data_IF_444409865281
#
_entry.id   IF_444409865281
#
_cell.length_a   1.000
_cell.length_b   1.000
_cell.length_c   1.000
_cell.angle_alpha   90.00
_cell.angle_beta   90.00
_cell.angle_gamma   90.00
#
_symmetry.space_group_name_H-M   'P 1'
#
loop_
_entity.id
_entity.type
_entity.pdbx_description
1 polymer ?
#
# COMPACT_ATOMS: atom_id res chain seq x y z
N UNK A 1 21.22 3.45 22.74
CA UNK A 1 20.86 4.76 22.78
C UNK A 1 20.13 4.52 21.30
N UNK A 2 18.69 4.81 20.80
CA UNK A 2 18.20 5.00 19.27
C UNK A 2 18.75 6.35 19.13
N UNK A 3 19.55 6.46 17.88
CA UNK A 3 19.82 7.54 16.84
C UNK A 3 18.38 7.25 16.07
N UNK A 4 17.63 8.49 16.94
CA UNK A 4 16.61 8.93 15.60
C UNK A 4 17.72 9.64 14.70
N UNK A 5 17.92 9.84 14.09
CA UNK A 5 18.20 10.78 12.76
C UNK A 5 17.68 12.00 13.16
N UNK A 6 18.68 13.18 13.73
CA UNK A 6 17.52 13.96 14.47
C UNK A 6 17.79 14.74 13.21
N UNK A 7 16.62 14.35 12.35
CA UNK A 7 16.24 15.56 11.14
C UNK A 7 15.90 16.48 11.97
N UNK A 8 16.52 17.40 11.74
CA UNK A 8 16.18 18.78 11.63
C UNK A 8 15.03 19.06 10.92
N UNK A 9 13.86 19.07 11.43
CA UNK A 9 12.48 19.32 11.45
C UNK A 9 12.87 21.31 11.28
N UNK A 10 13.93 21.78 11.40
CA UNK A 10 14.07 23.03 11.58
C UNK A 10 13.88 24.10 9.97
N UNK A 11 13.44 23.63 9.19
CA UNK A 11 13.18 24.70 7.87
C UNK A 11 11.66 24.84 7.66
N UNK A 12 11.19 26.00 8.38
CA UNK A 12 9.79 26.28 8.32
C UNK A 12 8.63 25.76 6.99
N UNK A 13 9.77 26.36 5.86
CA UNK A 13 9.31 26.29 4.76
C UNK A 13 8.41 24.74 4.52
N UNK A 14 9.53 23.44 4.61
CA UNK A 14 9.03 22.42 5.03
C UNK A 14 7.26 22.20 5.47
N UNK A 15 7.56 22.31 6.70
CA UNK A 15 5.95 22.28 7.64
C UNK A 15 4.93 22.97 6.60
N UNK A 16 5.39 24.66 6.10
CA UNK A 16 4.16 25.41 5.84
C UNK A 16 3.98 24.45 4.23
N UNK A 17 4.91 24.24 3.75
CA UNK A 17 4.41 23.76 2.53
C UNK A 17 3.61 22.25 2.84
N UNK A 18 4.11 21.58 3.29
CA UNK A 18 3.37 20.63 3.87
C UNK A 18 1.94 20.78 3.96
N UNK A 19 1.87 21.98 5.34
CA UNK A 19 0.38 22.56 5.75
C UNK A 19 -0.83 22.99 4.47
N UNK A 20 0.20 23.90 3.38
CA UNK A 20 -0.48 23.95 2.06
C UNK A 20 -1.07 23.07 2.02
N UNK A 21 -0.37 21.80 1.15
CA UNK A 21 -1.16 20.63 0.18
C UNK A 21 -1.97 19.86 1.13
N UNK A 22 -1.88 19.86 2.64
CA UNK A 22 -2.96 19.33 3.44
C UNK A 22 -3.99 20.53 3.67
N UNK A 23 -3.93 21.82 3.63
CA UNK A 23 -5.12 21.89 3.51
C UNK A 23 -5.75 22.01 1.85
N UNK A 24 -5.20 22.11 1.23
CA UNK A 24 -6.18 21.93 0.02
C UNK A 24 -7.07 20.36 -0.37
N UNK A 25 -5.74 19.35 0.23
CA UNK A 25 -6.76 18.17 0.38
C UNK A 25 -7.65 17.94 1.06
N UNK A 26 -7.80 18.85 2.06
CA UNK A 26 -8.76 18.77 3.12
C UNK A 26 -10.14 19.47 2.62
N UNK A 27 -9.83 20.54 1.93
CA UNK A 27 -10.78 21.56 1.50
C UNK A 27 -11.46 20.50 0.31
N UNK A 28 -10.63 20.10 -0.32
CA UNK A 28 -11.20 19.57 -1.14
C UNK A 28 -11.87 18.09 -0.99
N UNK A 29 -11.62 17.33 0.44
CA UNK A 29 -12.42 16.25 0.91
C UNK A 29 -13.33 16.27 1.43
N UNK A 30 -13.32 17.83 2.21
CA UNK A 30 -14.44 18.84 2.74
C UNK A 30 -15.88 19.04 2.27
N UNK A 31 -15.27 19.18 0.56
CA UNK A 31 -16.34 20.25 -0.52
C UNK A 31 -16.96 18.76 -1.13
N UNK A 32 -16.61 17.56 -1.34
CA UNK A 32 -17.25 16.72 -1.70
C UNK A 32 -17.16 15.61 -1.02
N UNK A 33 -18.40 15.60 -0.46
CA UNK A 33 -18.84 14.87 0.75
C UNK A 33 -19.48 13.01 0.59
N UNK A 34 -19.21 13.00 -1.58
CA UNK A 34 -19.69 11.92 -1.69
C UNK A 34 -18.38 10.94 -1.48
N UNK A 35 -19.04 9.59 -0.85
CA UNK A 35 -18.14 8.38 -1.10
C UNK A 35 -18.02 7.48 -1.23
N UNK A 36 -16.81 6.97 -2.32
CA UNK A 36 -16.81 5.79 -3.04
C UNK A 36 -18.02 4.60 -2.68
N UNK A 37 -18.06 3.92 -3.74
CA UNK A 37 -19.32 2.67 -3.38
C UNK A 37 -18.76 2.12 -2.33
N UNK A 38 -17.48 1.29 -2.17
CA UNK A 38 -16.99 0.35 -1.50
C UNK A 38 -16.75 1.36 -0.48
N UNK A 39 -16.36 2.43 -0.17
CA UNK A 39 -16.34 3.36 0.92
C UNK A 39 -17.47 3.16 1.66
N UNK A 40 -18.39 3.24 0.82
CA UNK A 40 -19.64 3.75 1.88
C UNK A 40 -20.40 2.40 2.31
N UNK A 41 -20.21 1.48 1.57
CA UNK A 41 -21.08 0.02 2.31
C UNK A 41 -20.09 -0.52 2.80
N UNK A 42 -18.27 -0.44 2.59
CA UNK A 42 -17.59 -1.49 3.84
C UNK A 42 -16.63 -0.91 4.87
N UNK A 43 -16.82 0.55 4.43
CA UNK A 43 -15.46 0.69 5.06
C UNK A 43 -16.33 2.03 6.40
N UNK A 44 -16.76 2.99 6.03
CA UNK A 44 -17.87 3.88 6.45
C UNK A 44 -18.82 3.33 7.68
N UNK A 45 -19.60 2.62 6.95
CA UNK A 45 -20.44 1.28 8.05
C UNK A 45 -19.58 0.65 9.22
N UNK A 46 -18.62 0.32 9.17
CA UNK A 46 -17.47 -0.03 10.10
C UNK A 46 -17.19 1.02 10.76
N UNK A 47 -16.97 2.03 10.06
CA UNK A 47 -16.10 3.60 11.07
C UNK A 47 -17.61 4.02 12.30
N UNK A 48 -18.99 3.33 11.43
CA UNK A 48 -19.29 4.01 12.61
C UNK A 48 -19.69 2.91 13.48
N UNK A 49 -19.84 2.24 13.80
CA UNK A 49 -19.43 0.71 14.50
C UNK A 49 -18.41 1.64 15.67
N UNK A 50 -17.35 1.37 14.77
CA UNK A 50 -16.36 1.76 15.94
C UNK A 50 -16.85 3.34 16.81
N UNK A 51 -17.28 4.28 16.07
CA UNK A 51 -17.36 5.59 16.39
C UNK A 51 -18.43 5.47 17.58
N UNK A 52 -19.56 4.41 17.55
CA UNK A 52 -20.65 4.36 18.09
C UNK A 52 -20.52 3.77 19.91
N UNK A 53 -18.67 3.05 19.37
CA UNK A 53 -18.41 2.42 21.10
C UNK A 53 -18.24 1.34 20.66
N UNK A 54 -19.15 0.49 19.52
CA UNK A 54 -18.98 -0.70 19.33
C UNK A 54 -17.78 -1.76 18.68
N UNK A 55 -17.82 -3.14 19.00
CA UNK A 55 -16.72 -3.76 19.10
C UNK A 55 -16.70 -4.84 18.02
N UNK A 56 -15.43 -5.51 17.68
CA UNK A 56 -15.35 -6.38 16.86
C UNK A 56 -16.46 -7.62 17.06
N UNK A 57 -16.84 -7.57 18.51
CA UNK A 57 -18.22 -8.86 18.64
C UNK A 57 -19.17 -8.51 17.41
N UNK A 58 -19.67 -6.88 18.16
CA UNK A 58 -20.74 -6.43 17.37
C UNK A 58 -21.11 -6.96 15.70
N UNK A 59 -19.67 -6.56 15.27
CA UNK A 59 -19.39 -6.59 13.77
C UNK A 59 -19.63 -7.94 13.52
N UNK A 60 -19.67 -9.13 13.89
CA UNK A 60 -20.19 -10.66 13.77
C UNK A 60 -21.24 -10.86 13.49
N UNK A 61 -22.21 -9.91 13.86
CA UNK A 61 -23.69 -10.05 13.87
C UNK A 61 -24.02 -9.11 12.64
N UNK A 62 -23.14 -8.13 12.06
CA UNK A 62 -23.57 -7.49 10.80
C UNK A 62 -23.28 -8.66 9.78
N UNK A 63 -24.31 -8.73 8.86
CA UNK A 63 -24.34 -9.70 7.70
C UNK A 63 -23.79 -9.70 6.79
N UNK A 64 -23.19 -7.80 6.60
CA UNK A 64 -22.93 -7.61 5.30
C UNK A 64 -21.30 -7.51 5.72
N UNK A 65 -20.36 -7.84 4.81
CA UNK A 65 -18.92 -7.78 4.88
C UNK A 65 -18.30 -7.43 5.86
N UNK A 66 -18.59 -8.46 7.40
CA UNK A 66 -17.64 -8.43 8.48
C UNK A 66 -16.44 -8.48 8.43
N UNK A 67 -16.16 -10.07 7.33
CA UNK A 67 -14.94 -10.57 6.93
C UNK A 67 -13.80 -9.03 6.42
N UNK A 68 -13.95 -7.96 5.82
CA UNK A 68 -12.94 -7.06 5.30
C UNK A 68 -12.09 -6.61 6.31
N UNK A 69 -10.88 -6.69 6.48
CA UNK A 69 -10.28 -6.08 7.89
C UNK A 69 -10.87 -4.59 7.86
N UNK A 70 -10.20 -4.34 9.43
CA UNK A 70 -10.67 -3.59 10.23
C UNK A 70 -9.87 -2.14 10.69
N UNK A 71 -8.43 -2.15 10.06
CA UNK A 71 -7.71 -0.87 10.49
C UNK A 71 -8.07 0.43 10.15
N UNK A 72 -8.33 0.24 8.72
CA UNK A 72 -8.79 2.11 8.06
C UNK A 72 -10.24 2.61 8.88
N UNK A 73 -11.10 1.57 9.03
CA UNK A 73 -12.38 2.11 9.34
C UNK A 73 -12.54 2.64 11.20
N UNK A 74 -11.35 1.96 11.66
CA UNK A 74 -11.29 2.44 13.02
C UNK A 74 -10.29 3.31 13.07
N UNK A 75 -9.28 3.95 12.16
CA UNK A 75 -8.72 5.21 12.03
C UNK A 75 -9.67 6.12 12.27
N UNK A 76 -10.72 6.18 11.00
CA UNK A 76 -11.51 6.77 10.37
C UNK A 76 -12.14 7.00 11.59
N UNK A 77 -13.07 6.16 12.07
CA UNK A 77 -13.56 6.70 13.74
C UNK A 77 -13.10 7.27 14.51
N UNK A 78 -11.78 6.40 14.77
CA UNK A 78 -10.89 7.69 15.76
C UNK A 78 -10.77 8.99 15.42
N UNK A 79 -10.55 9.29 14.57
CA UNK A 79 -10.20 10.46 13.98
C UNK A 79 -11.20 11.27 13.62
N UNK A 80 -12.32 10.75 13.67
CA UNK A 80 -13.84 11.76 13.80
C UNK A 80 -14.31 11.88 14.90
N UNK A 81 -13.78 11.06 15.54
CA UNK A 81 -14.32 11.55 17.14
C UNK A 81 -13.29 12.34 17.85
N UNK A 82 -11.95 12.87 17.45
CA UNK A 82 -11.32 13.83 18.09
C UNK A 82 -11.89 14.94 17.23
N UNK A 83 -12.48 15.23 16.41
CA UNK A 83 -13.14 16.54 15.86
C UNK A 83 -14.49 17.22 16.30
N UNK A 84 -14.02 18.48 16.81
CA UNK A 84 -15.21 19.32 17.52
C UNK A 84 -16.60 19.21 17.11
N UNK A 85 -16.68 19.05 15.62
CA UNK A 85 -18.20 19.02 15.04
C UNK A 85 -18.57 17.56 14.36
N UNK A 86 -17.46 16.38 15.04
CA UNK A 86 -17.77 15.40 14.65
C UNK A 86 -18.15 15.06 13.22
N UNK A 87 -17.88 15.11 12.25
CA UNK A 87 -17.75 15.42 11.04
C UNK A 87 -17.11 14.48 10.20
N UNK A 88 -18.64 13.84 9.17
CA UNK A 88 -17.63 12.36 8.54
C UNK A 88 -16.15 12.79 8.24
N UNK A 89 -15.80 13.33 7.45
CA UNK A 89 -14.78 13.64 6.83
C UNK A 89 -13.44 13.95 7.04
N UNK A 90 -13.71 14.38 8.34
CA UNK A 90 -12.91 15.21 9.37
C UNK A 90 -11.87 13.53 9.81
N UNK A 91 -12.14 12.16 9.71
CA UNK A 91 -11.98 10.61 10.17
C UNK A 91 -10.93 10.77 9.14
N UNK A 92 -11.31 10.87 7.94
CA UNK A 92 -10.85 10.60 6.33
C UNK A 92 -9.49 11.84 6.34
N UNK A 93 -9.42 12.58 6.95
CA UNK A 93 -8.04 13.44 6.63
C UNK A 93 -6.99 12.87 7.55
N UNK A 94 -6.80 12.21 8.31
CA UNK A 94 -6.12 11.24 8.67
C UNK A 94 -5.15 10.39 7.57
N UNK A 95 -6.25 10.00 6.37
CA UNK A 95 -5.80 9.07 5.22
C UNK A 95 -4.40 10.52 4.72
N UNK A 96 -5.32 12.10 3.90
CA UNK A 96 -4.11 12.64 3.52
C UNK A 96 -3.19 13.30 4.30
N UNK A 97 -2.86 13.19 5.43
CA UNK A 97 -1.96 13.39 6.29
C UNK A 97 -1.13 12.09 6.20
N UNK A 98 -1.59 10.89 6.09
CA UNK A 98 -0.57 9.78 5.90
C UNK A 98 -0.03 10.00 5.08
N UNK A 99 -0.65 10.24 4.14
CA UNK A 99 -0.23 10.20 2.50
C UNK A 99 0.83 11.24 2.31
N UNK A 100 0.68 12.31 2.61
CA UNK A 100 1.65 13.40 2.66
C UNK A 100 2.40 13.26 3.12
N UNK A 101 2.72 12.46 4.42
CA UNK A 101 3.59 12.28 5.25
C UNK A 101 5.03 11.41 4.91
N UNK A 102 4.09 10.59 4.04
CA UNK A 102 4.46 9.29 3.47
C UNK A 102 5.40 9.64 2.37
N UNK A 103 4.74 10.23 1.76
CA UNK A 103 5.86 11.08 0.31
C UNK A 103 7.26 11.79 1.23
N UNK A 104 6.72 13.24 1.94
CA UNK A 104 7.69 13.98 2.28
C UNK A 104 8.88 13.09 2.60
N UNK A 105 9.08 11.69 3.65
CA UNK A 105 9.95 10.80 4.03
C UNK A 105 10.79 10.48 3.06
N UNK A 106 10.45 10.10 1.76
CA UNK A 106 10.78 9.72 0.32
C UNK A 106 11.63 10.58 -0.06
N UNK A 107 11.01 11.55 -0.22
CA UNK A 107 11.70 13.10 -1.06
C UNK A 107 12.78 14.01 0.00
N UNK A 108 12.77 13.72 1.03
CA UNK A 108 13.33 14.86 2.38
C UNK A 108 14.63 14.36 2.41
N UNK A 109 15.67 13.42 1.30
CA UNK A 109 16.71 13.23 1.46
C UNK A 109 17.44 12.61 -0.21
N UNK A 110 16.45 13.05 -0.59
CA UNK A 110 16.73 12.55 -2.94
C UNK A 110 17.86 13.92 -3.16
N UNK A 111 17.75 15.12 -2.58
CA UNK A 111 18.69 15.86 -3.12
C UNK A 111 19.71 16.91 -2.05
N UNK A 112 21.18 17.09 -2.66
CA UNK A 112 21.73 17.67 -1.35
C UNK A 112 21.08 18.83 -1.06
N UNK A 113 20.12 20.03 -1.99
CA UNK A 113 20.20 21.37 -2.13
C UNK A 113 18.18 21.03 -1.70
N UNK A 114 17.87 21.26 -0.25
CA UNK A 114 16.34 21.47 0.08
C UNK A 114 15.34 21.87 -0.69
N UNK A 115 15.40 23.03 -1.75
CA UNK A 115 14.87 23.17 -2.54
C UNK A 115 14.41 22.62 -3.24
N UNK A 116 15.39 21.64 -3.84
CA UNK A 116 15.27 21.07 -4.61
C UNK A 116 13.75 19.28 -4.55
N UNK A 117 14.21 19.62 -3.26
CA UNK A 117 13.46 18.05 -2.54
C UNK A 117 12.16 18.69 -2.07
N UNK A 118 11.66 20.21 -1.88
CA UNK A 118 10.39 20.25 -1.80
C UNK A 118 9.63 20.66 -2.96
N UNK A 119 10.54 21.38 -4.20
CA UNK A 119 9.88 20.93 -5.56
C UNK A 119 9.67 19.10 -5.79
N UNK A 120 10.07 18.58 -5.52
CA UNK A 120 10.39 16.87 -5.82
C UNK A 120 9.07 16.35 -5.06
N UNK A 121 8.91 17.14 -3.98
CA UNK A 121 7.76 16.31 -3.16
C UNK A 121 6.22 17.31 -3.63
N UNK A 122 6.24 18.60 -3.72
CA UNK A 122 5.19 19.23 -4.56
C UNK A 122 4.55 18.27 -5.96
N UNK A 123 5.76 18.30 -6.98
CA UNK A 123 5.62 17.18 -7.71
C UNK A 123 4.80 16.14 -7.96
N UNK A 124 5.89 15.24 -6.96
CA UNK A 124 5.04 13.89 -6.26
C UNK A 124 3.47 14.24 -6.19
N UNK A 125 3.05 14.66 -5.25
CA UNK A 125 2.07 15.27 -5.06
C UNK A 125 1.21 15.35 -5.97
N UNK A 126 0.93 16.29 -6.71
CA UNK A 126 0.20 16.70 -8.53
C UNK A 126 0.33 15.24 -9.29
N UNK A 127 1.25 13.90 -9.24
CA UNK A 127 1.08 12.95 -9.80
C UNK A 127 0.48 11.97 -9.40
N UNK A 128 0.31 12.04 -8.16
CA UNK A 128 -0.05 10.74 -7.33
C UNK A 128 -1.54 11.19 -7.17
N UNK A 129 -1.57 12.70 -6.80
CA UNK A 129 -3.00 12.44 -6.25
C UNK A 129 -4.35 12.58 -7.30
N UNK A 130 -5.41 11.84 -6.47
CA UNK A 130 -6.72 11.41 -7.36
C UNK A 130 -7.75 12.09 -6.15
N UNK A 131 -8.67 12.62 -6.41
CA UNK A 131 -9.37 12.69 -5.31
C UNK A 131 -10.24 11.36 -5.50
N UNK A 132 -10.59 10.56 -6.66
CA UNK A 132 -11.57 9.15 -5.88
C UNK A 132 -11.03 8.65 -4.88
N UNK A 133 -9.47 8.05 -4.90
CA UNK A 133 -9.01 7.85 -3.45
C UNK A 133 -9.16 8.24 -2.46
N UNK A 134 -9.56 9.47 -2.13
CA UNK A 134 -9.52 10.00 -0.56
C UNK A 134 -11.41 9.56 -0.16
N UNK A 135 -12.23 9.16 -1.03
CA UNK A 135 -13.42 8.91 -0.73
C UNK A 135 -13.68 8.48 0.10
N UNK A 136 -13.07 7.48 0.90
CA UNK A 136 -13.12 6.69 1.84
C UNK A 136 -12.61 5.31 1.64
N UNK A 137 -12.03 5.10 0.33
CA UNK A 137 -10.99 4.27 -0.19
C UNK A 137 -9.82 3.73 0.92
N UNK A 138 -9.69 2.59 1.10
CA UNK A 138 -8.31 1.73 1.75
C UNK A 138 -6.87 2.14 0.77
N UNK A 139 -7.12 2.40 -0.66
CA UNK A 139 -6.00 1.96 -1.27
C UNK A 139 -5.21 3.19 -1.06
N UNK A 140 -5.59 4.57 -0.53
CA UNK A 140 -4.45 5.71 0.22
C UNK A 140 -3.35 4.80 0.98
N UNK A 141 -4.10 3.97 1.64
CA UNK A 141 -3.00 3.89 3.12
C UNK A 141 -2.35 2.51 2.80
N UNK A 142 -2.97 1.87 1.75
CA UNK A 142 -2.05 0.37 1.48
C UNK A 142 -0.69 1.64 0.57
N UNK A 143 -0.91 2.27 -0.18
CA UNK A 143 -0.17 3.45 -1.17
C UNK A 143 0.97 3.60 -0.06
N UNK A 144 0.32 4.53 1.08
CA UNK A 144 1.17 5.18 1.66
C UNK A 144 2.05 4.38 2.58
N UNK A 145 1.93 3.49 3.15
CA UNK A 145 2.09 2.23 3.75
C UNK A 145 3.09 1.53 3.12
N UNK A 146 3.04 1.14 2.10
CA UNK A 146 4.23 0.27 0.92
C UNK A 146 5.20 1.75 0.82
N UNK A 147 4.84 2.77 1.04
CA UNK A 147 6.09 3.72 0.69
C UNK A 147 6.61 4.05 1.74
N UNK A 148 6.38 3.91 2.98
CA UNK A 148 7.42 3.82 3.97
C UNK A 148 8.00 2.20 4.16
N UNK A 149 7.16 1.55 3.67
CA UNK A 149 8.11 0.23 3.93
C UNK A 149 9.46 -0.04 2.69
N UNK A 150 8.88 0.80 1.46
CA UNK A 150 10.09 0.80 0.50
C UNK A 150 11.36 1.23 1.30
N UNK A 151 10.93 2.13 1.76
CA UNK A 151 12.24 3.28 2.56
C UNK A 151 12.63 2.59 3.25
N UNK A 152 11.90 1.82 4.10
CA UNK A 152 12.60 1.08 5.12
C UNK A 152 13.63 0.27 4.85
N UNK A 153 12.93 -0.97 3.77
CA UNK A 153 13.24 -1.48 2.60
C UNK A 153 15.06 -1.16 2.07
N UNK A 154 14.43 -0.34 1.62
CA UNK A 154 16.19 0.59 1.02
C UNK A 154 17.01 1.07 1.78
N UNK A 155 16.71 1.50 3.38
CA UNK A 155 17.62 1.67 4.15
C UNK A 155 18.25 0.69 4.94
N UNK A 156 17.77 -0.99 5.17
CA UNK A 156 18.03 -2.07 5.20
C UNK A 156 19.04 -2.47 3.98
N UNK A 157 18.75 -2.30 2.83
CA UNK A 157 19.86 -2.91 2.50
C UNK A 157 21.03 -1.75 2.14
N UNK A 158 21.23 -0.39 1.80
CA UNK A 158 22.11 0.48 2.10
C UNK A 158 22.94 0.42 3.17
N UNK A 159 22.62 0.48 4.27
CA UNK A 159 23.23 0.47 5.85
C UNK A 159 22.68 0.08 6.52
N UNK A 160 22.24 -1.54 5.91
CA UNK A 160 22.43 -2.56 7.05
C UNK A 160 21.75 -2.29 8.35
N UNK A 161 20.73 -1.04 8.39
CA UNK A 161 19.97 -1.17 9.77
C UNK A 161 18.67 -2.36 9.90
N UNK A 162 19.67 -3.23 10.75
CA UNK A 162 18.42 -4.77 11.26
C UNK A 162 17.75 -3.82 12.21
N UNK A 163 17.65 -2.71 13.06
CA UNK A 163 16.20 -2.20 13.36
C UNK A 163 14.36 -2.10 12.67
N UNK A 164 15.11 -1.72 11.30
CA UNK A 164 14.14 -1.43 10.36
C UNK A 164 13.69 -2.69 9.96
N UNK A 165 14.03 -3.81 10.11
CA UNK A 165 13.08 -4.98 10.52
C UNK A 165 11.82 -4.77 11.18
N UNK A 166 11.84 -4.54 12.25
CA UNK A 166 10.94 -4.32 13.44
C UNK A 166 9.93 -3.71 12.66
N UNK A 167 10.69 -2.14 12.08
CA UNK A 167 9.29 -1.12 11.35
C UNK A 167 8.73 -1.99 10.53
N UNK A 168 9.41 -2.42 9.39
CA UNK A 168 8.56 -3.40 8.21
C UNK A 168 7.71 -4.35 8.82
N UNK A 169 7.95 -5.34 10.12
CA UNK A 169 6.83 -5.71 10.40
C UNK A 169 5.70 -5.32 10.60
N UNK A 170 6.14 -4.12 11.61
CA UNK A 170 4.58 -3.04 12.30
C UNK A 170 4.03 -2.68 10.85
N UNK A 171 4.54 -2.07 9.72
CA UNK A 171 4.24 -2.15 7.78
C UNK A 171 2.97 -2.60 7.99
N UNK A 172 3.89 -4.08 7.83
CA UNK A 172 3.25 -5.24 7.05
C UNK A 172 1.83 -5.54 7.69
N UNK A 173 2.08 -5.62 8.89
CA UNK A 173 1.03 -5.79 10.21
C UNK A 173 0.04 -4.83 9.75
N UNK A 174 0.24 -3.75 9.93
CA UNK A 174 -0.60 -2.66 9.41
C UNK A 174 -1.40 -2.38 8.13
N UNK A 175 -0.86 -3.35 7.03
CA UNK A 175 -1.09 -3.63 5.43
C UNK A 175 -1.99 -4.61 5.62
N UNK A 176 -1.92 -5.54 6.78
CA UNK A 176 -2.32 -7.12 6.72
C UNK A 176 -4.02 -6.73 7.49
N UNK A 177 -3.93 -5.28 8.40
CA UNK A 177 -5.53 -5.25 8.67
C UNK A 177 -5.90 -4.08 8.14
N UNK A 178 -5.46 -3.32 7.28
CA UNK A 178 -6.46 -1.94 6.13
C UNK A 178 -6.90 -2.90 5.29
N UNK A 179 -6.92 -3.92 4.23
CA UNK A 179 -7.70 -4.73 3.39
C UNK A 179 -7.44 -6.13 2.98
N UNK A 180 -7.83 -6.74 2.53
CA UNK A 180 -7.82 -8.14 2.17
C UNK A 180 -6.47 -8.52 0.89
N UNK A 181 -6.13 -7.30 0.33
CA UNK A 181 -5.02 -7.59 -0.50
C UNK A 181 -3.93 -7.09 0.13
N UNK A 182 -3.92 -6.74 1.45
CA UNK A 182 -2.73 -6.33 1.86
C UNK A 182 -2.09 -7.67 2.43
N UNK A 183 -2.80 -8.80 2.25
CA UNK A 183 -1.96 -9.72 2.57
C UNK A 183 -0.95 -10.28 1.31
N UNK A 184 -1.41 -10.05 0.51
CA UNK A 184 -0.07 -10.41 -0.93
C UNK A 184 0.62 -9.89 -0.77
N UNK A 185 0.57 -8.11 -0.51
CA UNK A 185 1.78 -7.37 -0.48
C UNK A 185 2.83 -7.79 0.84
N UNK A 186 2.22 -7.77 2.11
CA UNK A 186 3.26 -8.31 3.11
C UNK A 186 3.73 -9.57 2.72
N UNK A 187 3.33 -10.46 1.76
CA UNK A 187 3.68 -11.54 1.50
C UNK A 187 4.74 -11.06 0.17
N UNK A 188 4.71 -10.56 -0.56
CA UNK A 188 5.60 -10.25 -1.82
C UNK A 188 6.77 -9.53 -0.51
N UNK A 189 6.58 -9.23 0.09
CA UNK A 189 7.90 -7.85 1.20
C UNK A 189 8.40 -9.03 1.80
N UNK A 190 7.65 -9.92 2.57
CA UNK A 190 8.20 -11.55 3.47
C UNK A 190 9.08 -11.96 2.37
N UNK A 191 9.01 -12.28 1.13
CA UNK A 191 9.95 -13.22 0.16
C UNK A 191 10.85 -12.24 -0.24
N UNK A 192 10.67 -10.96 -0.39
CA UNK A 192 11.82 -10.37 -1.10
C UNK A 192 12.77 -9.78 0.57
N UNK A 193 12.39 -9.92 1.20
CA UNK A 193 13.59 -9.64 2.40
C UNK A 193 14.45 -11.02 2.71
N UNK A 194 13.46 -12.20 2.55
CA UNK A 194 14.15 -13.28 3.00
C UNK A 194 15.23 -13.68 1.75
N UNK A 195 14.80 -13.15 0.63
CA UNK A 195 16.23 -13.37 -0.49
C UNK A 195 17.31 -12.48 0.02
N UNK A 196 17.62 -11.05 0.71
CA UNK A 196 18.43 -10.60 0.29
C UNK A 196 19.61 -11.15 1.37
N UNK A 197 21.02 -10.88 0.98
CA UNK A 197 21.69 -11.94 0.89
C UNK A 197 22.73 -11.25 2.52
N UNK A 198 22.71 -9.93 2.89
CA UNK A 198 23.42 -9.27 3.73
C UNK A 198 22.98 -9.55 5.29
N UNK A 199 21.48 -9.70 5.32
CA UNK A 199 20.66 -9.84 6.19
C UNK A 199 21.05 -10.98 6.71
N UNK A 200 21.87 -11.42 8.51
CA UNK A 200 21.97 -12.38 9.22
C UNK A 200 20.66 -13.94 9.42
N UNK A 201 21.15 -15.08 8.58
CA UNK A 201 20.05 -16.11 9.14
C UNK A 201 19.39 -16.18 10.29
N UNK A 202 19.84 -15.40 11.33
CA UNK A 202 19.07 -15.69 12.57
C UNK A 202 18.14 -14.74 12.40
N UNK A 203 18.08 -13.47 12.06
CA UNK A 203 17.27 -12.69 11.66
C UNK A 203 16.11 -12.47 11.36
N UNK A 204 16.37 -13.15 9.54
CA UNK A 204 15.62 -13.66 8.95
C UNK A 204 14.61 -14.74 9.42
N UNK A 205 15.32 -15.73 10.00
CA UNK A 205 14.22 -16.78 10.70
C UNK A 205 13.29 -16.18 12.04
N UNK A 206 14.11 -15.10 12.59
CA UNK A 206 13.28 -14.15 13.75
C UNK A 206 12.05 -13.53 13.25
N UNK A 207 12.26 -13.05 12.08
CA UNK A 207 10.96 -12.36 10.91
C UNK A 207 10.48 -12.89 10.53
N UNK A 208 10.67 -14.28 10.01
CA UNK A 208 9.65 -15.09 9.56
C UNK A 208 8.87 -15.57 10.38
N UNK A 209 9.34 -16.33 12.10
CA UNK A 209 8.75 -16.35 12.79
C UNK A 209 7.52 -15.26 13.18
N UNK A 210 8.00 -13.86 13.18
CA UNK A 210 6.59 -13.05 13.88
C UNK A 210 5.96 -12.64 12.55
N UNK A 211 6.55 -12.65 11.34
CA UNK A 211 5.39 -12.72 10.20
C UNK A 211 4.21 -13.58 10.50
N UNK A 212 4.31 -14.93 10.13
CA UNK A 212 3.76 -15.95 10.08
C UNK A 212 3.12 -15.68 11.92
N UNK A 213 3.28 -15.54 13.05
CA UNK A 213 2.79 -15.16 14.26
C UNK A 213 1.01 -13.88 14.36
N UNK A 214 2.28 -13.11 13.43
CA UNK A 214 0.70 -11.74 13.36
C UNK A 214 -0.47 -12.62 12.13
N UNK A 215 0.07 -13.18 10.94
CA UNK A 215 -0.55 -13.73 9.80
C UNK A 215 -1.65 -14.57 11.10
N UNK A 216 -1.13 -15.51 12.01
CA UNK A 216 -1.72 -17.02 12.72
C UNK A 216 -3.35 -16.13 13.90
N UNK A 217 -2.12 -15.07 14.32
CA UNK A 217 -3.41 -14.01 15.36
C UNK A 217 -4.22 -13.22 14.54
N UNK A 218 -4.01 -12.95 13.34
CA UNK A 218 -5.40 -12.17 12.64
C UNK A 218 -6.64 -13.70 12.27
N UNK A 219 -5.97 -14.88 11.75
CA UNK A 219 -6.89 -15.83 11.80
C UNK A 219 -7.74 -16.33 12.98
N UNK A 220 -6.88 -16.00 14.28
CA UNK A 220 -7.31 -16.64 15.69
C UNK A 220 -8.22 -15.39 16.12
N UNK A 221 -8.10 -14.54 15.86
CA UNK A 221 -8.88 -13.12 16.30
C UNK A 221 -10.14 -13.65 15.61
N UNK A 222 -9.99 -13.64 14.07
CA UNK A 222 -11.68 -13.94 12.98
C UNK A 222 -12.34 -14.87 13.49
N UNK A 223 -11.83 -16.08 13.80
CA UNK A 223 -12.28 -17.28 14.63
C UNK A 223 -12.79 -17.63 15.59
N UNK A 224 -12.29 -16.30 16.51
CA UNK A 224 -13.14 -15.94 18.06
C UNK A 224 -13.94 -15.24 17.96
N UNK A 225 -13.74 -14.31 17.27
CA UNK A 225 -15.17 -13.39 16.95
C UNK A 225 -16.01 -14.18 16.05
N UNK A 226 -16.12 -15.15 15.43
CA UNK A 226 -16.89 -15.94 14.81
C UNK A 226 -16.99 -14.88 13.02
N UNK A 227 -15.95 -14.10 12.80
CA UNK A 227 -16.00 -13.50 11.71
C UNK A 227 -16.00 -14.04 10.39
N UNK A 228 -17.12 -14.12 9.76
CA UNK A 228 -17.26 -15.57 8.17
C UNK A 228 -15.84 -14.59 7.59
N UNK A 229 -14.69 -15.71 7.08
CA UNK A 229 -14.08 -15.31 6.10
C UNK A 229 -14.15 -15.98 5.64
N UNK A 230 -15.13 -14.68 4.31
CA UNK A 230 -15.59 -15.13 2.72
C UNK A 230 -15.74 -16.84 2.37
N UNK A 231 -16.89 -16.47 1.35
CA UNK A 231 -17.51 -18.26 1.12
C UNK A 231 -16.32 -18.99 0.21
N UNK A 232 -15.23 -19.09 0.99
CA UNK A 232 -13.81 -19.68 0.30
C UNK A 232 -13.88 -21.24 -0.33
N UNK A 233 -15.33 -21.96 0.47
CA UNK A 233 -15.68 -23.22 -0.79
C UNK A 233 -15.91 -23.15 -1.87
N UNK A 234 -16.59 -21.90 -2.60
CA UNK A 234 -16.76 -21.71 -3.81
C UNK A 234 -15.69 -21.73 -4.58
N UNK A 235 -14.66 -20.50 -4.24
CA UNK A 235 -12.91 -20.15 -4.63
C UNK A 235 -12.41 -22.09 -5.03
N UNK A 236 -12.36 -22.78 -4.17
CA UNK A 236 -11.33 -23.92 -4.40
C UNK A 236 -12.68 -24.50 -5.51
N UNK A 237 -13.64 -24.68 -5.58
CA UNK A 237 -15.00 -25.32 -6.54
C UNK A 237 -14.46 -24.37 -8.12
N UNK A 238 -14.90 -23.83 -8.07
CA UNK A 238 -14.62 -22.55 -9.15
C UNK A 238 -13.00 -23.08 -9.71
N UNK A 239 -11.83 -22.56 -9.00
CA UNK A 239 -10.38 -23.20 -9.71
C UNK A 239 -10.28 -24.43 -9.93
N UNK A 240 -11.20 -25.51 -9.06
CA UNK A 240 -11.08 -27.05 -9.81
C UNK A 240 -12.41 -27.32 -11.18
N UNK A 241 -12.96 -26.41 -11.16
CA UNK A 241 -14.27 -26.43 -12.71
C UNK A 241 -13.63 -25.23 -13.99
N UNK A 242 -12.28 -24.56 -13.59
CA UNK A 242 -12.04 -23.61 -14.69
C UNK A 242 -12.17 -24.13 -15.96
N UNK A 243 -12.63 -24.12 -16.84
CA UNK A 243 -12.49 -24.69 -18.52
C UNK A 243 -11.33 -23.38 -19.40
N UNK A 244 -10.49 -24.16 -19.70
CA UNK A 244 -9.07 -23.65 -20.61
C UNK A 244 -9.73 -22.15 -21.86
N UNK A 245 -10.67 -22.61 -22.14
CA UNK A 245 -11.09 -21.47 -23.02
C UNK A 245 -11.83 -20.31 -22.10
N UNK A 246 -12.23 -20.60 -20.71
CA UNK A 246 -12.57 -19.60 -19.72
C UNK A 246 -11.29 -18.74 -19.14
N UNK A 247 -10.25 -19.64 -18.78
CA UNK A 247 -8.91 -19.02 -18.60
C UNK A 247 -7.82 -18.42 -19.85
N UNK A 248 -8.04 -19.21 -20.88
CA UNK A 248 -7.69 -18.12 -21.71
C UNK A 248 -8.21 -16.59 -22.08
N UNK A 249 -9.39 -16.85 -21.80
CA UNK A 249 -10.31 -15.46 -22.21
C UNK A 249 -10.03 -14.28 -20.97
N UNK A 250 -10.07 -14.90 -20.08
CA UNK A 250 -9.45 -14.44 -18.35
C UNK A 250 -8.00 -13.83 -19.02
N UNK A 251 -7.38 -14.34 -19.36
CA UNK A 251 -5.81 -13.99 -19.24
C UNK A 251 -5.45 -13.10 -20.23
N UNK A 252 -6.45 -13.00 -21.43
CA UNK A 252 -6.57 -12.02 -22.32
C UNK A 252 -6.92 -10.87 -21.70
N UNK A 253 -7.99 -10.43 -21.30
CA UNK A 253 -8.59 -9.53 -20.38
C UNK A 253 -7.78 -9.00 -19.48
N UNK A 254 -7.27 -9.64 -18.51
CA UNK A 254 -6.06 -9.23 -17.42
C UNK A 254 -5.07 -8.62 -18.07
N UNK A 255 -4.45 -9.28 -19.11
CA UNK A 255 -3.54 -8.88 -20.21
C UNK A 255 -3.94 -7.11 -20.75
N UNK A 256 -5.02 -6.78 -21.53
CA UNK A 256 -5.59 -5.65 -21.40
C UNK A 256 -5.47 -4.41 -20.60
N UNK A 257 -6.45 -4.94 -20.19
CA UNK A 257 -6.50 -4.37 -18.68
C UNK A 257 -5.30 -3.59 -18.16
N UNK A 258 -4.30 -4.68 -17.57
CA UNK A 258 -3.28 -4.51 -16.74
C UNK A 258 -2.26 -3.38 -17.64
N UNK A 259 -2.55 -3.70 -18.93
CA UNK A 259 -1.37 -2.60 -19.62
C UNK A 259 -2.50 -1.36 -19.65
N UNK A 260 -3.48 -1.23 -19.89
CA UNK A 260 -3.97 0.24 -20.10
C UNK A 260 -4.03 0.65 -18.62
N UNK A 261 -4.23 0.03 -17.30
CA UNK A 261 -3.88 0.83 -16.41
C UNK A 261 -2.58 1.11 -16.14
N UNK A 262 -1.84 0.28 -16.44
CA UNK A 262 -0.24 0.26 -15.93
C UNK A 262 0.11 1.78 -17.00
N UNK A 263 -0.34 2.01 -18.24
CA UNK A 263 -0.36 3.26 -18.74
C UNK A 263 -0.64 4.75 -18.03
N UNK A 264 -1.72 4.78 -17.76
CA UNK A 264 -2.87 5.50 -16.69
C UNK A 264 -1.35 5.67 -15.28
N UNK A 265 -0.73 4.63 -14.98
CA UNK A 265 0.09 4.77 -13.46
C UNK A 265 0.80 5.18 -14.28
N UNK A 266 1.81 6.61 -14.43
CA UNK A 266 2.90 6.86 -14.15
C UNK A 266 4.34 6.22 -13.70
N UNK A 267 3.83 5.67 -12.18
CA UNK A 267 4.85 5.28 -11.65
C UNK A 267 4.93 3.60 -11.72
N UNK A 268 3.62 2.79 -12.06
CA UNK A 268 3.89 1.71 -12.15
C UNK A 268 4.40 1.44 -13.85
N UNK A 269 4.13 1.98 -14.75
CA UNK A 269 4.77 1.99 -16.54
C UNK A 269 6.00 2.35 -16.26
N UNK A 270 6.58 3.55 -15.57
CA UNK A 270 8.09 3.83 -15.36
C UNK A 270 9.26 2.40 -14.82
N UNK A 271 8.20 2.07 -14.18
CA UNK A 271 8.83 1.10 -13.25
C UNK A 271 9.11 -0.30 -14.06
N UNK A 272 8.18 -0.90 -15.34
CA UNK A 272 8.42 -1.27 -15.62
C UNK A 272 9.11 -1.13 -16.87
N UNK A 273 9.07 0.44 -17.27
CA UNK A 273 10.28 0.28 -18.25
C UNK A 273 11.48 0.20 -17.89
N UNK A 274 11.89 0.89 -16.53
CA UNK A 274 13.29 0.56 -16.49
C UNK A 274 14.03 -0.54 -15.97
N UNK A 275 12.88 -1.63 -15.29
CA UNK A 275 13.39 -2.99 -14.86
C UNK A 275 13.56 -3.57 -16.47
N UNK A 276 13.04 -3.59 -17.88
CA UNK A 276 13.26 -3.85 -19.16
C UNK A 276 14.91 -2.83 -19.36
N UNK A 277 14.73 -2.05 -19.33
CA UNK A 277 16.22 -1.26 -19.92
C UNK A 277 17.83 -2.01 -18.95
N UNK A 278 17.15 -1.95 -17.25
CA UNK A 278 18.15 -1.98 -16.48
C UNK A 278 17.80 -3.97 -16.36
N UNK A 279 17.62 -4.99 -17.44
CA UNK A 279 18.01 -6.31 -16.88
C UNK A 279 19.24 -6.88 -17.05
N UNK A 280 20.25 -6.64 -17.84
CA UNK A 280 21.54 -6.56 -17.12
C UNK A 280 22.29 -6.45 -16.22
N UNK A 281 21.82 -5.28 -15.34
CA UNK A 281 22.34 -5.09 -14.45
C UNK A 281 21.39 -5.79 -12.82
N UNK A 282 20.27 -6.72 -13.56
CA UNK A 282 19.91 -7.48 -12.34
C UNK A 282 20.69 -9.12 -12.04
N UNK A 283 21.79 -9.06 -12.70
CA UNK A 283 22.99 -10.15 -12.24
C UNK A 283 23.48 -10.42 -11.12
N UNK A 284 23.15 -9.02 -10.64
CA UNK A 284 23.68 -8.52 -8.89
C UNK A 284 22.57 -8.64 -8.20
N UNK A 285 22.62 -9.42 -7.17
CA UNK A 285 21.66 -9.05 -5.88
C UNK A 285 21.54 -7.83 -5.13
N UNK A 286 21.32 -6.95 -6.05
CA UNK A 286 20.82 -5.50 -4.97
C UNK A 286 19.61 -4.93 -5.31
N UNK A 287 19.44 -3.75 -4.54
CA UNK A 287 18.18 -2.93 -4.74
C UNK A 287 17.59 -3.25 -5.81
N UNK A 288 18.05 -2.88 -6.71
CA UNK A 288 17.27 -2.95 -8.06
C UNK A 288 16.49 -4.68 -8.57
N UNK A 289 17.19 -5.45 -8.03
CA UNK A 289 17.16 -6.74 -8.24
C UNK A 289 16.12 -7.48 -7.05
N UNK A 290 16.25 -6.69 -6.23
CA UNK A 290 14.78 -6.90 -5.31
C UNK A 290 13.66 -6.02 -5.74
N UNK A 291 13.41 -4.82 -6.07
CA UNK A 291 12.51 -4.56 -6.93
C UNK A 291 12.01 -4.96 -7.68
N UNK A 292 12.74 -5.43 -8.85
CA UNK A 292 12.41 -6.40 -9.48
C UNK A 292 12.13 -7.70 -9.45
N UNK A 293 12.17 -8.29 -8.26
CA UNK A 293 10.96 -9.41 -7.76
C UNK A 293 9.94 -9.19 -7.22
N UNK A 294 9.93 -7.65 -6.55
CA UNK A 294 8.62 -6.98 -6.29
C UNK A 294 7.70 -6.57 -6.92
N UNK A 295 8.27 -6.61 -8.30
CA UNK A 295 7.19 -5.87 -9.32
C UNK A 295 6.64 -7.52 -10.44
N UNK A 296 7.44 -8.82 -10.35
CA UNK A 296 7.05 -9.47 -10.97
C UNK A 296 5.94 -10.92 -9.96
N UNK A 297 6.39 -10.58 -8.72
CA UNK A 297 5.51 -11.10 -7.67
C UNK A 297 4.23 -10.33 -7.84
N UNK A 298 4.17 -9.49 -7.69
CA UNK A 298 3.20 -7.99 -7.67
C UNK A 298 2.37 -8.31 -9.28
N UNK A 299 3.02 -8.57 -10.40
CA UNK A 299 2.33 -9.42 -11.34
C UNK A 299 1.70 -10.39 -11.53
N UNK A 300 2.67 -11.58 -11.21
CA UNK A 300 1.82 -12.47 -11.20
C UNK A 300 0.29 -12.71 -9.49
N UNK A 301 0.37 -11.51 -8.80
CA UNK A 301 -0.50 -11.34 -7.71
C UNK A 301 -1.90 -10.98 -8.60
N UNK A 302 -1.85 -10.05 -9.38
CA UNK A 302 -2.55 -9.23 -10.16
C UNK A 302 -2.90 -10.59 -11.02
N UNK A 303 -2.58 -11.06 -11.92
CA UNK A 303 -3.26 -12.58 -12.39
C UNK A 303 -3.82 -13.36 -11.77
N UNK A 304 -3.40 -13.86 -10.29
CA UNK A 304 -4.47 -14.77 -9.67
C UNK A 304 -5.36 -13.79 -9.28
N UNK A 305 -5.11 -13.24 -8.72
CA UNK A 305 -6.71 -12.32 -8.00
C UNK A 305 -7.85 -12.20 -8.96
N UNK A 306 -7.25 -12.12 -10.21
CA UNK A 306 -8.31 -12.38 -11.09
C UNK A 306 -8.68 -13.45 -11.76
N UNK A 307 -7.52 -14.35 -11.82
CA UNK A 307 -7.70 -15.77 -12.58
C UNK A 307 -9.26 -16.26 -12.10
N UNK A 308 -8.64 -16.26 -10.07
CA UNK A 308 -9.44 -17.29 -9.71
C UNK A 308 -10.60 -16.68 -8.63
N UNK A 309 -11.14 -15.47 -9.23
CA UNK A 309 -12.38 -14.31 -8.97
C UNK A 309 -13.67 -15.03 -9.96
N UNK A 310 -14.42 -15.60 -8.82
CA UNK A 310 -15.78 -15.96 -9.12
C UNK A 310 -16.75 -14.73 -9.37
N UNK A 311 -16.32 -14.02 -10.25
CA UNK A 311 -17.06 -12.61 -10.96
C UNK A 311 -16.89 -12.66 -12.30
N UNK A 312 -17.42 -11.95 -13.15
CA UNK A 312 -17.60 -11.16 -14.22
C UNK A 312 -16.66 -10.41 -14.56
N UNK A 313 -15.37 -11.12 -15.71
CA UNK A 313 -13.73 -10.47 -15.61
C UNK A 313 -13.89 -8.82 -15.61
N UNK A 314 -14.62 -8.56 -17.06
CA UNK A 314 -14.87 -7.69 -16.99
C UNK A 314 -15.03 -6.33 -16.40
N UNK A 315 -15.79 -6.76 -15.29
CA UNK A 315 -16.42 -5.59 -14.09
C UNK A 315 -15.51 -5.68 -13.40
N UNK A 316 -15.29 -6.85 -12.67
CA UNK A 316 -14.28 -6.79 -11.61
C UNK A 316 -12.91 -5.98 -12.62
N UNK A 317 -12.26 -6.23 -13.65
CA UNK A 317 -11.09 -5.23 -14.14
C UNK A 317 -10.99 -3.88 -14.21
N UNK A 318 -12.26 -3.76 -14.40
CA UNK A 318 -13.13 -1.95 -14.62
C UNK A 318 -12.95 -1.44 -13.43
N UNK A 319 -13.79 -1.73 -12.31
CA UNK A 319 -13.51 -1.29 -10.82
C UNK A 319 -12.77 -1.71 -9.94
N UNK A 320 -11.42 -2.56 -10.66
CA UNK A 320 -10.87 -2.48 -8.81
C UNK A 320 -9.14 -3.28 -9.75
N UNK A 321 -9.00 -3.16 -11.02
CA UNK A 321 -7.60 -3.12 -11.13
C UNK A 321 -7.01 -1.68 -10.90
N UNK A 322 -7.16 -0.77 -11.50
CA UNK A 322 -6.58 0.80 -11.23
C UNK A 322 -6.46 1.21 -9.86
N UNK A 323 -7.11 0.54 -8.90
CA UNK A 323 -6.87 0.67 -7.33
C UNK A 323 -5.72 -0.56 -7.04
N UNK A 324 -5.83 -1.76 -7.45
CA UNK A 324 -4.42 -2.09 -7.04
C UNK A 324 -3.40 -2.04 -7.96
N UNK A 325 -3.24 -1.53 -9.41
CA UNK A 325 -1.73 -0.58 -9.25
C UNK A 325 -1.42 0.43 -8.99
N UNK A 326 -2.36 1.44 -8.28
CA UNK A 326 -2.43 2.04 -7.97
C UNK A 326 -1.25 2.06 -6.22
N UNK A 327 -2.35 1.07 -5.34
CA UNK A 327 -2.01 0.71 -4.38
C UNK A 327 -0.53 0.20 -4.61
N UNK A 328 -0.27 -0.64 -5.01
CA UNK A 328 1.04 -1.04 -5.84
C UNK A 328 2.26 -0.93 -5.98
N UNK A 329 1.94 0.72 -6.87
CA UNK A 329 2.99 1.61 -7.16
C UNK A 329 3.42 2.41 -5.71
N UNK A 330 3.02 2.47 -4.24
CA UNK A 330 3.85 2.89 -3.65
C UNK A 330 5.01 1.79 -3.33
N UNK A 331 5.14 0.75 -3.77
CA UNK A 331 6.61 0.03 -3.58
C UNK A 331 7.63 0.47 -4.66
N UNK A 332 7.66 1.52 -5.43
CA UNK A 332 8.22 1.16 -6.54
C UNK A 332 8.78 2.93 -6.73
N UNK A 333 7.74 3.75 -6.08
CA UNK A 333 8.71 5.22 -6.38
C UNK A 333 9.29 5.92 -6.09
N UNK A 334 9.86 5.35 -4.84
CA UNK A 334 11.61 5.30 -4.31
C UNK A 334 12.23 4.72 -5.17
N UNK A 335 11.77 3.45 -5.95
CA UNK A 335 13.14 3.05 -6.75
C UNK A 335 13.38 3.69 -7.97
N UNK A 336 12.49 4.63 -8.39
CA UNK A 336 12.32 5.58 -9.97
C UNK A 336 13.30 6.97 -9.33
N UNK A 337 12.83 7.40 -8.13
CA UNK A 337 13.63 8.30 -7.80
C UNK A 337 15.45 8.07 -7.36
N UNK A 338 15.48 6.86 -6.55
CA UNK A 338 17.17 6.38 -6.40
C UNK A 338 17.79 6.25 -8.06
N UNK A 339 17.02 5.81 -9.34
CA UNK A 339 17.62 5.20 -10.39
C UNK A 339 18.16 6.47 -11.14
N UNK A 340 16.91 7.81 -11.35
CA UNK A 340 17.53 9.17 -11.56
C UNK A 340 18.35 9.85 -10.92
N UNK A 341 18.79 9.62 -9.55
CA UNK A 341 20.09 10.68 -8.48
C UNK A 341 21.31 9.73 -8.82
N UNK A 342 21.32 8.37 -8.62
CA UNK A 342 22.50 7.70 -8.87
C UNK A 342 23.31 7.96 -10.41
N UNK A 343 22.20 7.76 -10.88
CA UNK A 343 23.14 8.27 -12.74
C UNK A 343 23.82 9.41 -12.72
N UNK A 344 23.18 10.55 -12.16
CA UNK A 344 23.54 11.78 -12.14
C UNK A 344 25.12 11.59 -11.30
N UNK A 345 25.48 10.89 -10.39
CA UNK A 345 26.73 10.40 -9.44
C UNK A 345 27.81 9.77 -11.00
N UNK A 346 27.16 8.84 -11.30
CA UNK A 346 28.53 8.14 -12.06
C UNK A 346 28.85 8.96 -13.41
N UNK A 347 28.44 10.12 -14.10
CA UNK A 347 28.60 11.26 -14.70
C UNK A 347 29.66 12.35 -14.38
N UNK A 348 29.78 12.48 -13.20
CA UNK A 348 30.92 12.90 -12.77
C UNK A 348 31.66 12.64 -11.85
#
# INVERSE_FOLDING_TARGET
KISFVKHKFNELNEIIIFFIFFLIIAVHIASKLNLGWDAKWFWYIKSLFYYQNQTINELSNYTFNDFHPHLGSYFWAFFRSLSINEYEYTGRLFYAFLYLISILIITSNIFKKKINNLILFSLLITITYRYDYFSGLQEVLIFSLLLVVSKLMYDLYEFKNTKNILFILLGLNSILWIKSEGIAYALIIFVVINFYPKIKIKSKIIFSIIFFLLIILKILIYKYYQIKINDQPYYLNYILNLDLNLIIYKIKNIFIFLTYNSLKNIIFFITGILIIFNFNQLKKINYNFLIFICFILNIIFIFCAYLFRDMEIIYSLKTTMDRIVFSSSGLYLLYILKFFTDRKKSKF
#
